data_IF_815650917137
#
_entry.id   IF_815650917137
#
_cell.length_a   1.000
_cell.length_b   1.000
_cell.length_c   1.000
_cell.angle_alpha   90.00
_cell.angle_beta   90.00
_cell.angle_gamma   90.00
#
_symmetry.space_group_name_H-M   'P 1'
#
loop_
_entity.id
_entity.type
_entity.pdbx_description
1 polymer ?
#
# COMPACT_ATOMS: atom_id res chain seq x y z
N UNK A 1 10.12 -3.20 -20.15
CA UNK A 1 10.11 -2.68 -18.72
C UNK A 1 8.36 -3.08 -18.13
N UNK A 2 7.35 -2.88 -18.84
CA UNK A 2 5.89 -3.11 -18.76
C UNK A 2 5.79 -4.19 -18.25
N UNK A 3 6.15 -5.58 -18.83
CA UNK A 3 6.13 -7.08 -18.58
C UNK A 3 6.77 -7.26 -17.16
N UNK A 4 7.86 -6.43 -16.59
CA UNK A 4 8.31 -6.15 -15.34
C UNK A 4 7.81 -6.12 -14.09
N UNK A 5 7.30 -4.97 -14.86
CA UNK A 5 6.05 -3.74 -13.64
C UNK A 5 4.88 -5.06 -13.20
N UNK A 6 4.11 -5.20 -14.60
CA UNK A 6 3.02 -6.40 -14.12
C UNK A 6 3.55 -7.46 -13.30
N UNK A 7 4.56 -7.90 -13.33
CA UNK A 7 5.19 -9.55 -12.60
C UNK A 7 5.28 -8.51 -11.14
N UNK A 8 5.83 -7.55 -11.09
CA UNK A 8 5.85 -7.12 -9.79
C UNK A 8 4.62 -6.99 -8.90
N UNK A 9 3.78 -6.39 -9.65
CA UNK A 9 2.22 -5.85 -8.73
C UNK A 9 1.47 -7.50 -8.59
N UNK A 10 1.95 -8.39 -9.62
CA UNK A 10 1.50 -9.70 -9.55
C UNK A 10 1.86 -10.19 -8.63
N UNK A 11 3.14 -10.22 -8.10
CA UNK A 11 3.45 -10.83 -6.97
C UNK A 11 3.22 -10.12 -5.49
N UNK A 12 3.00 -8.85 -5.22
CA UNK A 12 2.35 -7.74 -4.89
C UNK A 12 0.60 -8.71 -4.75
N UNK A 13 -0.04 -8.66 -5.31
CA UNK A 13 -1.74 -8.96 -5.92
C UNK A 13 -1.65 -10.08 -5.06
N UNK A 14 -0.70 -11.48 -5.25
CA UNK A 14 -0.90 -12.64 -4.58
C UNK A 14 -0.42 -12.79 -2.88
N UNK A 15 0.52 -11.93 -2.62
CA UNK A 15 1.03 -11.75 -1.19
C UNK A 15 -0.51 -10.33 -0.39
N UNK A 16 -1.07 -10.17 -1.32
CA UNK A 16 -2.43 -9.82 -0.26
C UNK A 16 -3.84 -10.56 0.08
N UNK A 17 -4.01 -11.43 -0.99
CA UNK A 17 -4.93 -12.28 -0.61
C UNK A 17 -4.44 -13.19 0.89
N UNK A 18 -3.24 -13.76 1.14
CA UNK A 18 -2.82 -13.83 2.29
C UNK A 18 -3.08 -12.94 3.31
N UNK A 19 -2.45 -11.48 3.58
CA UNK A 19 -2.92 -10.77 4.21
C UNK A 19 -3.68 -10.24 5.42
N UNK A 20 -5.01 -10.54 4.44
CA UNK A 20 -6.50 -10.14 4.20
C UNK A 20 -6.91 -11.14 5.87
N UNK A 21 -6.20 -11.38 6.45
CA UNK A 21 -6.34 -12.68 7.78
C UNK A 21 -5.51 -12.29 8.81
N UNK A 22 -4.83 -10.96 8.59
CA UNK A 22 -4.01 -10.47 9.85
C UNK A 22 -5.08 -8.76 10.11
N UNK A 23 -3.99 -8.69 11.46
CA UNK A 23 -4.55 -6.77 11.76
C UNK A 23 -4.05 -6.14 10.66
N UNK A 24 -3.98 -5.05 10.40
CA UNK A 24 -3.38 -3.83 9.99
C UNK A 24 -1.86 -3.82 9.92
N UNK A 25 -1.28 -3.99 11.02
CA UNK A 25 0.19 -4.15 11.33
C UNK A 25 0.78 -5.07 10.38
N UNK A 26 0.61 -6.44 10.77
CA UNK A 26 0.69 -7.55 10.79
C UNK A 26 0.59 -8.11 9.12
N UNK A 27 -0.45 -7.43 8.25
CA UNK A 27 -0.98 -7.68 7.05
C UNK A 27 0.00 -6.76 6.18
N UNK A 28 0.51 -5.65 6.67
CA UNK A 28 1.51 -4.91 5.72
C UNK A 28 2.98 -5.01 5.76
N UNK A 29 3.36 -5.92 6.95
CA UNK A 29 4.76 -6.08 7.43
C UNK A 29 5.58 -7.04 5.61
N UNK A 30 4.48 -7.77 5.23
CA UNK A 30 5.01 -8.42 4.09
C UNK A 30 5.54 -7.47 2.94
N UNK A 31 4.44 -6.40 2.54
CA UNK A 31 4.35 -5.51 1.20
C UNK A 31 6.26 -4.75 1.94
N UNK A 32 5.87 -3.89 3.13
CA UNK A 32 7.42 -3.23 3.07
C UNK A 32 8.62 -3.81 3.26
N UNK A 33 8.47 -5.22 3.48
CA UNK A 33 9.72 -6.05 3.43
C UNK A 33 10.09 -6.72 1.77
N UNK A 34 8.79 -6.57 1.20
CA UNK A 34 8.71 -6.89 -0.08
C UNK A 34 9.55 -5.23 -1.10
N UNK A 35 9.03 -4.36 -0.83
CA UNK A 35 9.22 -3.32 -0.92
C UNK A 35 10.95 -2.95 -1.10
N UNK A 36 11.60 -3.34 0.23
CA UNK A 36 12.71 -3.20 1.07
C UNK A 36 13.84 -4.12 -0.35
N UNK A 37 13.19 -5.34 -0.05
CA UNK A 37 14.05 -6.39 -1.41
C UNK A 37 14.54 -6.05 -2.55
N UNK A 38 13.13 -5.26 -3.02
CA UNK A 38 13.16 -4.59 -4.28
C UNK A 38 13.71 -3.50 -4.79
N UNK A 39 14.20 -2.48 -4.02
CA UNK A 39 14.27 -1.10 -3.91
C UNK A 39 14.53 -0.52 -4.78
N UNK A 40 16.12 -0.72 -5.90
CA UNK A 40 16.45 -0.21 -6.57
C UNK A 40 15.17 -0.18 -7.68
N UNK A 41 14.59 -1.49 -8.07
CA UNK A 41 13.18 -1.51 -8.73
C UNK A 41 12.26 -0.38 -8.78
N UNK A 42 11.33 -0.08 -7.43
CA UNK A 42 10.65 0.81 -6.91
C UNK A 42 11.12 1.95 -6.94
N UNK A 43 12.80 1.72 -6.46
CA UNK A 43 12.81 3.63 -6.35
C UNK A 43 13.72 4.55 -7.98
N UNK A 44 13.63 3.40 -8.69
CA UNK A 44 13.59 3.95 -10.06
C UNK A 44 12.73 4.07 -10.81
N UNK A 45 11.38 3.41 -10.33
CA UNK A 45 10.13 3.55 -11.01
C UNK A 45 9.47 5.07 -10.87
N UNK A 46 9.69 4.99 -9.09
CA UNK A 46 9.32 6.40 -8.30
C UNK A 46 9.93 7.51 -8.72
N UNK A 47 11.22 7.67 -9.18
CA UNK A 47 11.71 8.86 -9.39
C UNK A 47 11.46 9.30 -10.78
N UNK A 48 12.00 7.97 -11.53
CA UNK A 48 10.89 8.53 -13.00
C UNK A 48 9.88 9.42 -13.32
N UNK A 49 10.10 10.44 -14.26
CA UNK A 49 9.24 11.14 -14.12
C UNK A 49 7.70 10.18 -15.16
N UNK A 50 8.44 9.06 -15.55
CA UNK A 50 8.11 8.51 -16.62
C UNK A 50 7.13 7.25 -16.66
N UNK A 51 6.68 7.31 -15.43
CA UNK A 51 5.66 5.90 -14.96
C UNK A 51 4.56 6.68 -13.96
N UNK A 52 3.77 7.64 -14.44
CA UNK A 52 2.53 7.93 -14.24
C UNK A 52 1.46 6.28 -14.41
N UNK A 53 1.96 5.89 -14.93
CA UNK A 53 1.32 3.99 -15.27
C UNK A 53 1.94 3.33 -13.58
N UNK A 54 2.77 3.56 -13.32
CA UNK A 54 2.97 2.77 -12.58
C UNK A 54 2.70 3.01 -11.02
N UNK A 55 2.79 4.20 -10.45
CA UNK A 55 2.05 4.93 -9.65
C UNK A 55 0.05 4.61 -9.83
N UNK A 56 0.09 4.95 -10.63
CA UNK A 56 -1.59 4.67 -10.85
C UNK A 56 -2.01 3.19 -10.52
N UNK A 57 -1.35 1.93 -11.45
CA UNK A 57 -1.44 0.75 -11.02
C UNK A 57 -1.31 0.56 -9.56
N UNK A 58 -0.70 1.16 -9.07
CA UNK A 58 0.18 0.72 -7.81
C UNK A 58 -0.83 0.97 -6.84
N UNK A 59 -1.52 2.17 -6.98
CA UNK A 59 -2.36 2.99 -6.56
C UNK A 59 -4.12 2.10 -6.43
N UNK A 60 -4.43 1.28 -8.01
CA UNK A 60 -5.95 0.68 -7.99
C UNK A 60 -5.37 -0.54 -7.41
N UNK A 61 -4.34 -0.98 -7.13
CA UNK A 61 -3.80 -2.61 -6.39
C UNK A 61 -4.15 -2.23 -4.89
N UNK A 62 -3.64 -1.00 -4.62
CA UNK A 62 -3.55 -0.60 -3.21
C UNK A 62 -5.08 -0.67 -2.72
N UNK A 63 -6.03 0.07 -3.58
CA UNK A 63 -7.32 0.74 -3.26
C UNK A 63 -8.34 -1.25 -3.38
N UNK A 64 -7.59 -1.60 -4.28
CA UNK A 64 -8.12 -3.10 -4.87
C UNK A 64 -8.53 -3.98 -3.40
N UNK A 65 -6.85 -4.10 -2.94
CA UNK A 65 -6.60 -4.66 -1.42
C UNK A 65 -7.24 -4.00 -0.21
N UNK A 66 -7.86 -2.58 -0.46
CA UNK A 66 -8.57 -1.81 0.60
C UNK A 66 -9.66 -2.06 0.90
N UNK A 67 -10.66 -3.31 -0.47
CA UNK A 67 -12.34 -3.39 -0.58
C UNK A 67 -12.36 -4.56 0.48
N UNK A 68 -13.64 -3.92 0.68
CA UNK A 68 -13.76 -4.89 2.26
C UNK A 68 -13.56 -4.67 3.43
N UNK A 69 -12.16 -3.99 3.77
CA UNK A 69 -11.50 -3.56 5.11
C UNK A 69 -12.06 -2.48 5.75
N UNK A 70 -13.12 -1.90 4.96
CA UNK A 70 -13.63 -1.06 5.66
C UNK A 70 -14.67 -0.69 6.50
N UNK A 71 -13.93 -0.34 7.84
CA UNK A 71 -15.46 -0.93 9.27
C UNK A 71 -16.42 -0.04 9.19
N UNK A 72 -17.36 -0.43 8.43
CA UNK A 72 -18.88 0.28 8.53
C UNK A 72 -20.14 -0.11 9.66
N UNK A 73 -19.66 -1.20 10.55
CA UNK A 73 -19.95 -1.78 11.57
C UNK A 73 -20.38 -1.06 13.04
N UNK A 74 -18.68 -0.63 12.88
CA UNK A 74 -18.69 0.35 14.28
C UNK A 74 -19.41 1.65 14.38
N UNK A 75 -19.72 1.80 13.23
CA UNK A 75 -20.44 3.52 13.09
C UNK A 75 -19.85 4.71 13.01
N UNK A 76 -18.39 4.55 13.16
CA UNK A 76 -17.01 5.39 13.27
C UNK A 76 -17.10 5.97 11.35
N UNK A 77 -17.47 4.67 10.67
CA UNK A 77 -17.44 5.74 9.14
C UNK A 77 -18.64 5.34 8.62
N UNK A 78 -20.09 5.80 9.10
CA UNK A 78 -21.12 5.70 8.35
C UNK A 78 -21.65 6.41 7.47
N UNK A 79 -20.96 7.72 7.49
CA UNK A 79 -21.32 9.10 7.15
C UNK A 79 -20.60 9.31 5.92
N UNK A 80 -19.95 8.29 5.75
CA UNK A 80 -18.57 7.84 4.60
C UNK A 80 -19.09 7.09 3.85
N UNK A 81 -19.06 8.01 1.86
CA UNK A 81 -18.88 6.81 1.14
C UNK A 81 -17.40 5.80 1.26
N UNK A 82 -17.72 4.85 0.15
CA UNK A 82 -16.71 3.91 0.46
C UNK A 82 -15.40 4.31 -0.70
N UNK A 83 -16.12 4.68 -2.07
CA UNK A 83 -15.41 5.17 -2.61
C UNK A 83 -13.86 6.10 -2.12
N UNK A 84 -14.72 7.45 -1.64
CA UNK A 84 -14.11 8.13 -1.25
C UNK A 84 -12.89 7.80 0.15
N UNK A 85 -13.58 7.23 1.12
CA UNK A 85 -12.21 6.47 1.83
C UNK A 85 -11.55 5.25 1.28
N UNK A 86 -11.55 4.91 0.23
CA UNK A 86 -10.86 4.09 -0.34
C UNK A 86 -9.70 5.01 -1.13
N UNK A 87 -10.13 5.93 -2.29
CA UNK A 87 -9.48 6.60 -2.60
C UNK A 87 -8.44 7.75 -1.94
N UNK A 88 -8.75 7.95 0.03
CA UNK A 88 -8.47 8.25 0.95
C UNK A 88 -6.97 7.50 1.50
N UNK A 89 -7.57 6.42 1.89
CA UNK A 89 -6.94 5.16 2.22
C UNK A 89 -5.78 4.59 1.64
N UNK A 90 -5.98 4.50 0.40
CA UNK A 90 -5.00 4.16 -0.97
C UNK A 90 -3.52 5.17 -1.14
N UNK A 91 -4.55 6.48 -1.44
CA UNK A 91 -3.15 7.27 -1.08
C UNK A 91 -2.26 7.60 -0.48
N UNK A 92 -3.20 7.76 0.80
CA UNK A 92 -2.35 7.52 2.31
C UNK A 92 -1.27 6.91 2.15
N UNK A 93 -1.60 5.64 2.12
CA UNK A 93 -0.47 4.40 2.20
C UNK A 93 0.55 4.58 1.27
N UNK A 94 0.20 4.49 -0.40
CA UNK A 94 0.76 5.31 -1.27
C UNK A 94 1.49 6.22 -0.94
N UNK A 95 1.64 7.26 -1.07
CA UNK A 95 2.10 8.02 -0.12
C UNK A 95 3.08 7.82 1.08
N UNK A 96 3.06 7.13 1.70
CA UNK A 96 4.05 6.50 2.89
C UNK A 96 5.26 5.84 1.97
N UNK A 97 4.55 5.10 1.65
CA UNK A 97 5.51 4.33 0.84
C UNK A 97 6.05 4.83 -0.27
N UNK A 98 6.06 5.77 -0.96
CA UNK A 98 6.56 6.74 -1.65
C UNK A 98 7.60 7.68 -0.95
N UNK A 99 7.13 8.29 -0.13
CA UNK A 99 8.03 9.01 0.92
C UNK A 99 9.26 8.06 1.76
N UNK A 100 9.26 6.96 2.07
CA UNK A 100 9.77 5.96 2.74
C UNK A 100 10.82 5.15 1.89
N UNK A 101 10.38 5.19 1.01
CA UNK A 101 11.84 4.77 -0.19
C UNK A 101 12.66 5.57 -1.06
N UNK A 102 11.64 7.17 -1.17
CA UNK A 102 13.07 8.23 -1.50
C UNK A 102 13.40 8.98 -0.76
N UNK A 103 13.57 8.21 0.53
CA UNK A 103 13.99 8.57 1.59
C UNK A 103 15.51 7.78 1.94
N UNK A 104 15.48 6.66 1.53
CA UNK A 104 16.31 5.93 1.56
C UNK A 104 15.93 5.24 2.89
N UNK A 105 14.51 4.48 2.69
CA UNK A 105 13.84 3.62 3.45
C UNK A 105 14.75 3.73 4.98
N UNK A 106 13.90 5.01 5.84
CA UNK A 106 15.07 5.52 6.88
C UNK A 106 14.34 4.98 8.19
N UNK A 107 13.53 3.70 8.15
CA UNK A 107 13.16 3.37 8.81
C UNK A 107 12.75 2.18 8.45
N UNK A 108 13.10 0.52 9.47
CA UNK A 108 13.11 -0.74 9.05
C UNK A 108 11.33 -1.12 8.66
N UNK A 109 11.45 -2.23 7.66
CA UNK A 109 10.35 -2.72 7.30
C UNK A 109 9.24 -2.66 8.62
N UNK A 110 9.50 -3.25 9.50
CA UNK A 110 8.22 -3.52 10.52
C UNK A 110 7.81 -2.87 11.30
N UNK A 111 9.11 -1.62 11.71
CA UNK A 111 8.11 -0.47 12.01
C UNK A 111 7.76 0.49 11.11
N UNK A 112 7.71 0.53 10.07
CA UNK A 112 6.28 1.54 9.18
C UNK A 112 5.23 0.37 9.09
N UNK A 113 5.41 -0.63 8.30
CA UNK A 113 4.55 -1.57 8.83
C UNK A 113 3.39 -1.28 9.98
N UNK A 114 3.88 -1.05 11.17
CA UNK A 114 3.43 -0.57 12.62
C UNK A 114 2.38 0.75 12.65
N UNK A 115 3.58 1.53 12.17
CA UNK A 115 2.41 2.77 12.10
C UNK A 115 1.96 3.31 10.72
N UNK A 116 1.93 2.50 9.48
CA UNK A 116 1.03 2.58 8.45
C UNK A 116 -0.29 1.31 8.78
N UNK A 117 -0.10 0.99 9.38
CA UNK A 117 -1.41 0.02 9.98
C UNK A 117 -1.95 0.77 11.08
N UNK A 118 -1.00 0.84 11.99
CA UNK A 118 -1.44 1.96 13.10
C UNK A 118 -2.08 3.12 12.45
N UNK A 119 -2.37 3.97 11.36
CA UNK A 119 -2.26 4.68 10.88
C UNK A 119 -3.84 5.01 10.00
N UNK A 120 -4.06 3.67 9.36
CA UNK A 120 -5.22 2.98 8.50
C UNK A 120 -6.06 2.66 9.22
N UNK A 121 -5.74 1.72 10.45
CA UNK A 121 -7.14 1.07 11.80
C UNK A 121 -7.32 2.38 12.24
N UNK A 122 -6.65 3.56 12.36
CA UNK A 122 -7.44 4.71 12.78
C UNK A 122 -8.58 5.10 11.87
N UNK A 123 -8.09 4.98 10.47
CA UNK A 123 -8.83 5.97 9.56
C UNK A 123 -10.27 4.77 8.94
N UNK A 124 -10.05 3.70 8.82
CA UNK A 124 -10.66 2.70 8.25
C UNK A 124 -11.40 2.36 9.40
#
# INVERSE_FOLDING_TARGET
>A
MDKLIEAHIKEIQEMGEWACKLDWSNALEPFFEYFEKNYLFFSTMLASKGAPSFRTRLLEFIMEGFKGEIDKESGKNAELYEDVMLQYAGNAYVGVIEWWIRNGMPYPPRTMAKQAGALLGRSL
#
